data_IF_706270312665
#
_entry.id   IF_706270312665
#
_cell.length_a   1.000
_cell.length_b   1.000
_cell.length_c   1.000
_cell.angle_alpha   90.00
_cell.angle_beta   90.00
_cell.angle_gamma   90.00
#
_symmetry.space_group_name_H-M   'P 1'
#
loop_
_entity.id
_entity.type
_entity.pdbx_description
1 polymer ?
#
# COMPACT_ATOMS: atom_id res chain seq x y z
N UNK A 1 -10.58 17.98 9.82
CA UNK A 1 -9.63 18.39 9.03
C UNK A 1 -10.92 18.87 8.04
N UNK A 2 -10.71 20.07 7.55
CA UNK A 2 -11.53 20.79 6.70
C UNK A 2 -11.42 20.44 5.11
N UNK A 3 -9.89 19.91 5.01
CA UNK A 3 -9.42 19.48 3.62
C UNK A 3 -10.11 18.68 3.07
N UNK A 4 -10.82 17.46 3.69
CA UNK A 4 -11.25 16.34 2.76
C UNK A 4 -12.74 16.75 3.03
N UNK A 5 -13.31 17.74 3.32
CA UNK A 5 -14.65 17.91 3.11
C UNK A 5 -14.62 18.81 1.71
N UNK A 6 -13.61 19.29 1.25
CA UNK A 6 -13.39 20.16 0.11
C UNK A 6 -13.26 19.39 -0.98
N UNK A 7 -12.83 18.16 -1.21
CA UNK A 7 -12.65 17.19 -1.75
C UNK A 7 -14.12 16.61 -2.19
N UNK A 8 -14.92 17.30 -2.67
CA UNK A 8 -15.87 16.78 -3.23
C UNK A 8 -16.10 16.28 -4.99
N UNK A 9 -17.30 15.42 -5.18
CA UNK A 9 -17.44 15.25 -6.40
C UNK A 9 -17.26 16.02 -7.49
N UNK A 10 -17.96 17.32 -7.18
CA UNK A 10 -17.90 18.20 -8.10
C UNK A 10 -16.92 19.00 -8.20
N UNK A 11 -15.53 19.12 -7.37
CA UNK A 11 -14.36 19.47 -7.55
C UNK A 11 -13.53 18.49 -8.42
N UNK A 12 -13.69 17.10 -8.05
CA UNK A 12 -13.15 16.31 -8.93
C UNK A 12 -13.24 15.62 -10.15
N UNK A 13 -14.58 16.22 -10.23
CA UNK A 13 -14.90 15.95 -11.97
C UNK A 13 -14.63 17.60 -12.77
N UNK A 14 -14.70 18.66 -12.01
CA UNK A 14 -13.56 19.60 -12.90
C UNK A 14 -12.60 19.95 -12.92
N UNK A 15 -11.46 18.75 -11.95
CA UNK A 15 -10.17 18.49 -12.34
C UNK A 15 -9.60 17.47 -12.80
N UNK A 16 -10.56 16.42 -13.44
CA UNK A 16 -10.45 15.00 -14.05
C UNK A 16 -9.34 14.53 -14.71
N UNK A 17 -9.40 16.10 -15.52
CA UNK A 17 -7.96 16.02 -16.35
C UNK A 17 -6.61 15.42 -15.42
N UNK A 18 -6.40 15.88 -14.68
CA UNK A 18 -5.73 15.34 -13.25
C UNK A 18 -5.46 14.13 -13.60
N UNK A 19 -6.50 13.52 -12.71
CA UNK A 19 -6.57 11.97 -12.85
C UNK A 19 -6.02 11.71 -14.32
N UNK A 20 -6.37 11.81 -15.17
CA UNK A 20 -5.96 10.88 -16.74
C UNK A 20 -4.69 11.44 -17.14
N UNK A 21 -4.06 12.74 -16.97
CA UNK A 21 -2.71 12.89 -16.48
C UNK A 21 -1.61 11.82 -15.65
N UNK A 22 -2.10 11.77 -14.48
CA UNK A 22 -1.39 10.91 -13.63
C UNK A 22 -1.24 9.82 -13.54
N UNK A 23 -0.46 9.63 -13.02
CA UNK A 23 0.24 7.23 -13.69
C UNK A 23 -0.79 6.88 -12.53
N UNK A 24 -0.99 7.19 -11.40
CA UNK A 24 -1.81 6.56 -10.46
C UNK A 24 -2.48 7.92 -9.52
N UNK A 25 -3.60 7.54 -9.12
CA UNK A 25 -4.37 7.93 -8.13
C UNK A 25 -4.12 7.71 -6.88
N UNK A 26 -3.44 8.93 -5.64
CA UNK A 26 -3.27 8.55 -4.27
C UNK A 26 -4.70 8.93 -3.57
N UNK A 27 -5.61 7.93 -2.80
CA UNK A 27 -5.92 8.58 -1.96
C UNK A 27 -6.27 7.76 -0.71
N UNK A 28 -6.43 8.60 0.70
CA UNK A 28 -6.76 7.86 2.10
C UNK A 28 -8.32 7.66 2.42
N UNK A 29 -8.52 6.42 3.32
CA UNK A 29 -9.58 6.58 3.86
C UNK A 29 -10.55 7.21 4.74
N UNK A 30 -9.95 8.84 4.45
CA UNK A 30 -10.47 10.08 4.96
C UNK A 30 -11.67 10.66 4.25
N UNK A 31 -11.65 10.20 2.89
CA UNK A 31 -12.22 10.88 1.86
C UNK A 31 -13.62 10.28 2.21
N UNK A 32 -14.65 10.62 1.66
CA UNK A 32 -16.08 10.75 1.63
C UNK A 32 -16.54 9.41 0.99
N UNK A 33 -17.02 9.11 1.24
CA UNK A 33 -17.96 7.72 0.09
C UNK A 33 -18.22 8.12 -1.13
N UNK A 34 -18.99 9.20 -1.23
CA UNK A 34 -19.09 9.57 -2.42
C UNK A 34 -18.17 10.31 -3.26
N UNK A 35 -17.10 11.24 -2.89
CA UNK A 35 -15.48 11.28 -3.31
C UNK A 35 -15.16 9.99 -4.10
N UNK A 36 -14.76 8.90 -3.11
CA UNK A 36 -14.09 7.67 -3.68
C UNK A 36 -14.74 7.18 -4.88
N UNK A 37 -16.00 7.15 -4.44
CA UNK A 37 -17.00 6.13 -6.08
C UNK A 37 -17.01 7.36 -7.52
N UNK A 38 -16.52 8.98 -7.29
CA UNK A 38 -16.44 9.85 -8.19
C UNK A 38 -14.84 9.14 -8.83
N UNK A 39 -13.93 9.21 -7.70
CA UNK A 39 -12.18 9.24 -8.06
C UNK A 39 -12.34 7.42 -8.84
N UNK A 40 -12.90 6.76 -8.09
CA UNK A 40 -12.76 5.02 -8.73
C UNK A 40 -13.64 4.89 -10.39
N UNK A 41 -14.61 5.66 -10.25
CA UNK A 41 -15.61 6.40 -11.63
C UNK A 41 -14.02 6.87 -12.74
N UNK A 42 -13.82 7.85 -12.72
CA UNK A 42 -12.60 8.12 -12.88
C UNK A 42 -11.80 8.05 -13.70
N UNK A 43 -10.90 7.23 -12.70
CA UNK A 43 -9.88 6.08 -12.68
C UNK A 43 -10.39 5.54 -13.72
N UNK A 44 -11.39 4.46 -13.08
CA UNK A 44 -11.65 3.16 -14.42
C UNK A 44 -11.87 3.79 -15.76
N UNK A 45 -12.53 4.98 -16.25
CA UNK A 45 -12.93 5.68 -17.06
C UNK A 45 -11.07 5.93 -17.84
N UNK A 46 -10.04 6.10 -16.68
CA UNK A 46 -9.02 6.64 -17.88
C UNK A 46 -8.27 5.72 -17.51
N UNK A 47 -8.36 4.74 -17.31
CA UNK A 47 -7.58 3.67 -17.27
C UNK A 47 -6.51 3.42 -15.94
N UNK A 48 -6.40 4.47 -14.86
CA UNK A 48 -5.59 5.03 -13.95
C UNK A 48 -5.47 3.63 -12.68
N UNK A 49 -4.68 3.32 -12.21
CA UNK A 49 -4.81 2.01 -11.04
C UNK A 49 -4.65 3.10 -9.70
N UNK A 50 -5.57 3.22 -8.61
CA UNK A 50 -5.84 3.66 -7.24
C UNK A 50 -4.95 2.92 -6.89
N UNK A 51 -3.97 3.72 -5.84
CA UNK A 51 -3.53 3.22 -4.44
C UNK A 51 -4.15 3.92 -3.38
N UNK A 52 -4.49 3.27 -2.61
CA UNK A 52 -5.50 3.09 -1.40
C UNK A 52 -5.20 3.24 -0.27
N UNK A 53 -4.56 3.80 0.78
CA UNK A 53 -3.95 4.19 2.09
C UNK A 53 -5.19 3.78 3.34
N UNK A 54 -5.21 2.95 4.46
CA UNK A 54 -6.74 2.72 4.74
C UNK A 54 -6.05 3.54 6.07
N UNK A 55 -4.98 3.76 6.54
CA UNK A 55 -5.18 5.11 7.54
C UNK A 55 -5.14 4.61 9.31
N UNK A 56 -6.64 4.08 8.99
CA UNK A 56 -7.41 3.65 10.74
C UNK A 56 -7.92 2.21 10.21
N UNK A 57 -7.91 1.63 11.40
CA UNK A 57 -8.78 0.43 11.17
C UNK A 57 -10.14 0.44 11.36
N UNK A 58 -10.94 1.73 11.37
CA UNK A 58 -12.25 1.83 11.78
C UNK A 58 -12.69 2.42 10.63
N UNK A 59 -11.96 2.53 9.67
CA UNK A 59 -12.17 3.09 8.05
C UNK A 59 -11.60 2.33 7.40
N UNK A 60 -10.79 1.53 7.58
CA UNK A 60 -9.46 0.72 6.52
C UNK A 60 -10.35 -0.18 5.63
N UNK A 61 -11.80 -0.32 5.70
CA UNK A 61 -12.39 -1.09 4.92
C UNK A 61 -13.64 -0.44 4.27
N UNK A 62 -13.56 1.19 4.73
CA UNK A 62 -14.79 1.90 4.09
C UNK A 62 -15.19 1.48 2.52
N UNK A 63 -13.90 1.38 1.56
CA UNK A 63 -14.33 1.28 -0.14
C UNK A 63 -14.98 0.25 0.15
N UNK A 64 -14.86 -1.15 0.46
CA UNK A 64 -15.05 -2.73 0.60
C UNK A 64 -16.25 -3.16 1.08
N UNK A 65 -16.49 -2.10 1.86
CA UNK A 65 -18.05 -2.84 2.53
C UNK A 65 -19.44 -2.46 2.16
N UNK A 66 -20.19 -4.00 2.73
CA UNK A 66 -20.96 -4.22 1.58
C UNK A 66 -22.31 -3.44 2.13
N UNK A 67 -22.68 -2.17 2.40
CA UNK A 67 -23.54 -1.12 2.98
C UNK A 67 -23.27 -0.27 1.65
N UNK A 68 -22.38 -0.33 0.80
CA UNK A 68 -22.21 0.21 -0.23
C UNK A 68 -21.72 -0.48 -1.56
N UNK A 69 -22.82 -1.47 -1.68
CA UNK A 69 -22.48 -2.14 -2.99
C UNK A 69 -21.98 -1.77 -4.18
N UNK A 70 -22.65 -0.76 -4.67
CA UNK A 70 -21.29 0.25 -5.46
C UNK A 70 -20.04 0.47 -5.46
N UNK A 71 -20.29 1.14 -4.56
CA UNK A 71 -18.32 1.81 -3.66
C UNK A 71 -18.11 0.44 -3.99
N UNK A 72 -18.33 -0.97 -3.07
CA UNK A 72 -17.62 -2.17 -2.96
C UNK A 72 -17.54 -2.76 -4.62
N UNK A 73 -18.00 -2.69 -5.27
CA UNK A 73 -18.01 -3.00 -6.99
C UNK A 73 -16.96 -2.06 -7.77
N UNK A 74 -16.79 -1.03 -7.30
CA UNK A 74 -16.03 -0.37 -8.15
C UNK A 74 -14.61 -0.13 -7.16
N UNK A 75 -14.32 -0.01 -6.05
CA UNK A 75 -13.66 -0.84 -5.27
C UNK A 75 -12.45 -1.38 -5.70
N UNK A 76 -12.92 -2.86 -5.84
CA UNK A 76 -12.39 -4.16 -5.89
C UNK A 76 -11.75 -3.86 -7.87
N UNK A 77 -12.38 -3.28 -8.33
CA UNK A 77 -11.79 -3.09 -9.61
C UNK A 77 -10.72 -1.63 -9.99
N UNK A 78 -10.85 -0.87 -9.06
CA UNK A 78 -10.08 0.24 -9.26
C UNK A 78 -8.97 0.63 -8.58
N UNK A 79 -9.08 -0.38 -7.31
CA UNK A 79 -7.60 0.09 -6.30
C UNK A 79 -7.21 -0.96 -6.58
N UNK A 80 -5.55 -1.00 -6.54
CA UNK A 80 -4.61 -1.77 -7.86
C UNK A 80 -3.64 -1.71 -6.69
N UNK A 81 -3.46 -1.36 -5.58
CA UNK A 81 -1.87 -1.00 -4.50
C UNK A 81 -2.96 -0.45 -2.93
N UNK A 82 -3.04 -1.41 -1.62
CA UNK A 82 -3.31 -0.91 -0.55
C UNK A 82 -2.10 -1.05 0.52
N UNK A 83 -1.88 0.05 1.01
CA UNK A 83 -0.68 -0.26 2.58
C UNK A 83 -1.02 -0.44 3.87
N UNK A 84 -2.08 -1.80 4.12
CA UNK A 84 -2.53 -1.79 5.51
C UNK A 84 -1.28 -1.75 6.82
N UNK A 85 -1.54 -1.75 7.46
CA UNK A 85 -0.86 -2.59 8.95
C UNK A 85 -1.71 -4.05 9.27
N UNK A 86 -1.25 -4.52 9.64
CA UNK A 86 -1.94 -6.15 9.98
C UNK A 86 -3.59 -5.87 10.78
N UNK A 87 -3.77 -5.05 11.83
CA UNK A 87 -4.86 -4.60 12.01
C UNK A 87 -5.82 -4.17 10.40
N UNK A 88 -5.15 -3.29 9.52
CA UNK A 88 -6.03 -2.62 8.82
C UNK A 88 -6.73 -3.83 8.05
N UNK A 89 -5.69 -4.97 7.64
CA UNK A 89 -5.35 -5.79 6.81
C UNK A 89 -6.67 -7.02 7.35
N UNK A 90 -7.04 -7.15 7.97
CA UNK A 90 -8.00 -7.94 9.04
C UNK A 90 -9.43 -7.35 8.96
N UNK A 91 -9.66 -5.96 8.90
CA UNK A 91 -10.50 -5.19 8.38
C UNK A 91 -11.35 -5.55 6.96
N UNK A 92 -10.22 -5.08 6.12
CA UNK A 92 -10.30 -5.14 5.02
C UNK A 92 -10.71 -6.35 4.22
N UNK A 93 -9.79 -7.75 4.67
CA UNK A 93 -10.22 -9.49 4.24
C UNK A 93 -11.76 -9.47 5.01
N UNK A 94 -12.02 -9.07 6.47
CA UNK A 94 -13.27 -9.36 6.78
C UNK A 94 -14.52 -8.84 5.76
N UNK A 95 -13.92 -7.17 5.71
CA UNK A 95 -15.28 -6.33 4.36
C UNK A 95 -15.18 -7.46 2.81
N UNK A 96 -13.87 -8.08 2.57
CA UNK A 96 -13.70 -8.86 1.24
C UNK A 96 -14.59 -10.12 1.45
N UNK A 97 -15.30 -10.48 2.53
CA UNK A 97 -15.84 -11.83 3.04
C UNK A 97 -14.71 -13.11 3.44
N UNK A 98 -13.46 -12.83 4.02
CA UNK A 98 -12.53 -13.28 4.33
C UNK A 98 -12.85 -14.63 5.54
N UNK A 99 -13.42 -16.38 4.96
CA UNK A 99 -13.64 -17.42 5.75
C UNK A 99 -12.86 -17.77 6.68
N UNK A 100 -11.75 -18.10 7.16
CA UNK A 100 -10.68 -18.02 8.00
C UNK A 100 -10.58 -17.05 9.38
N UNK A 101 -9.51 -17.85 10.23
CA UNK A 101 -9.15 -16.74 11.28
C UNK A 101 -8.49 -15.31 11.14
N UNK A 102 -9.17 -14.49 11.98
CA UNK A 102 -8.92 -13.23 11.71
C UNK A 102 -7.74 -12.93 13.33
N UNK A 103 -6.68 -12.29 13.21
CA UNK A 103 -5.89 -12.10 14.31
C UNK A 103 -6.17 -10.88 15.46
N UNK A 104 -6.44 -11.34 16.17
CA UNK A 104 -6.63 -10.06 17.49
C UNK A 104 -5.41 -9.73 18.09
N UNK A 105 -4.71 -10.03 17.92
CA UNK A 105 -3.25 -9.98 18.70
C UNK A 105 -2.96 -8.71 18.73
N UNK A 106 -2.09 -8.12 19.49
CA UNK A 106 -1.39 -6.65 19.13
C UNK A 106 0.15 -6.99 18.51
N UNK A 107 0.94 -6.11 18.52
CA UNK A 107 1.56 -6.13 17.58
C UNK A 107 3.02 -6.82 18.86
N UNK A 108 2.73 -6.95 19.90
CA UNK A 108 3.87 -7.26 21.10
C UNK A 108 3.20 -8.47 21.96
N UNK A 109 2.31 -9.11 21.10
CA UNK A 109 1.81 -10.41 21.90
C UNK A 109 2.34 -11.14 20.56
N UNK A 110 2.91 -11.23 19.78
CA UNK A 110 3.82 -11.91 18.94
C UNK A 110 4.90 -12.28 19.56
N UNK A 111 5.42 -13.70 19.79
CA UNK A 111 6.30 -13.73 20.44
C UNK A 111 7.85 -14.26 19.23
N UNK A 112 7.18 -14.45 18.04
CA UNK A 112 8.18 -14.76 17.31
C UNK A 112 7.74 -14.26 15.72
N UNK A 113 8.46 -13.74 15.16
CA UNK A 113 8.38 -13.41 13.64
C UNK A 113 7.78 -14.39 12.90
N UNK A 114 7.62 -15.62 13.04
CA UNK A 114 7.10 -16.48 12.07
C UNK A 114 5.60 -16.74 12.83
N UNK A 115 5.75 -16.97 13.77
CA UNK A 115 4.06 -16.26 14.62
C UNK A 115 3.22 -15.32 13.59
N UNK A 116 3.79 -14.19 13.66
CA UNK A 116 3.24 -12.84 12.93
C UNK A 116 2.83 -13.32 11.39
N UNK A 117 4.21 -14.08 10.81
CA UNK A 117 3.87 -14.25 9.51
C UNK A 117 2.83 -15.14 9.28
N UNK A 118 2.53 -16.10 10.01
CA UNK A 118 1.79 -17.52 10.19
C UNK A 118 0.28 -16.80 10.16
N UNK A 119 -0.20 -15.94 10.70
CA UNK A 119 -1.02 -14.71 10.52
C UNK A 119 -1.46 -13.95 9.54
N UNK A 120 -0.48 -13.13 9.02
CA UNK A 120 -0.61 -12.28 7.82
C UNK A 120 -0.82 -12.84 6.57
N UNK A 121 0.20 -14.19 6.35
CA UNK A 121 0.10 -14.18 5.15
C UNK A 121 -1.00 -14.92 4.56
N UNK A 122 -2.09 -15.26 5.28
CA UNK A 122 -3.35 -16.10 4.86
C UNK A 122 -4.26 -14.87 5.07
N UNK A 123 -4.62 -13.80 5.15
CA UNK A 123 -5.01 -12.23 5.15
C UNK A 123 -4.35 -11.52 3.60
N UNK A 124 -3.34 -11.65 3.67
CA UNK A 124 -2.69 -11.27 2.94
C UNK A 124 -3.16 -11.93 1.36
N UNK A 125 -2.28 -12.91 1.44
CA UNK A 125 -2.70 -13.72 -0.11
C UNK A 125 -4.68 -13.51 -0.07
N UNK A 126 -4.76 -13.66 0.54
CA UNK A 126 -6.85 -13.53 0.18
C UNK A 126 -7.28 -12.32 -0.33
N UNK A 127 -6.71 -11.33 0.36
CA UNK A 127 -6.60 -9.25 -0.67
C UNK A 127 -6.16 -9.51 -1.67
N UNK A 128 -4.83 -9.94 -1.90
CA UNK A 128 -4.44 -10.17 -3.22
C UNK A 128 -5.12 -10.50 -4.00
N UNK A 129 -6.20 -11.23 -4.07
CA UNK A 129 -7.52 -12.23 -5.04
C UNK A 129 -7.69 -10.88 -5.43
N UNK A 130 -8.20 -9.78 -5.06
CA UNK A 130 -8.59 -8.83 -5.23
C UNK A 130 -7.72 -7.60 -5.42
N UNK A 131 -6.94 -7.38 -4.79
CA UNK A 131 -5.97 -6.12 -4.98
C UNK A 131 -4.58 -6.93 -5.33
N UNK A 132 -4.04 -6.22 -6.65
CA UNK A 132 -3.27 -6.79 -7.13
C UNK A 132 -1.75 -6.35 -6.60
N UNK A 133 -1.77 -5.57 -5.44
CA UNK A 133 -0.47 -5.61 -4.73
C UNK A 133 -0.69 -4.69 -3.18
N UNK A 134 -0.54 -5.64 -2.40
CA UNK A 134 -0.87 -5.39 -0.97
C UNK A 134 0.56 -5.45 -0.54
N UNK A 135 0.68 -4.09 0.38
CA UNK A 135 2.05 -3.90 0.72
C UNK A 135 2.00 -3.86 2.69
N UNK A 136 1.86 -5.20 3.79
CA UNK A 136 1.18 -5.20 4.86
C UNK A 136 2.67 -4.43 5.59
N UNK A 137 2.56 -3.47 6.28
CA UNK A 137 3.39 -2.95 7.47
C UNK A 137 3.24 -3.39 8.48
N UNK A 138 4.44 -4.22 8.92
CA UNK A 138 4.65 -5.03 10.33
C UNK A 138 5.46 -4.15 11.19
N UNK A 139 5.24 -2.75 11.54
CA UNK A 139 6.17 -2.21 12.51
C UNK A 139 7.98 -2.14 12.18
N UNK A 140 7.98 -2.31 13.51
CA UNK A 140 9.79 -2.72 13.58
C UNK A 140 10.42 -3.99 13.09
N UNK A 141 9.01 -4.93 12.43
CA UNK A 141 9.38 -6.45 11.42
C UNK A 141 9.88 -5.76 10.37
N UNK A 142 9.33 -5.04 9.44
CA UNK A 142 9.32 -4.91 8.01
C UNK A 142 8.07 -5.11 7.47
N UNK A 143 7.77 -5.36 6.17
CA UNK A 143 6.80 -5.63 5.30
C UNK A 143 6.65 -7.03 4.73
N UNK A 144 5.44 -7.16 4.69
CA UNK A 144 4.95 -8.22 3.71
C UNK A 144 4.31 -7.63 2.58
N UNK A 145 4.97 -8.26 1.61
CA UNK A 145 3.87 -7.48 -0.03
C UNK A 145 3.93 -8.93 -0.35
N UNK A 146 2.07 -8.84 -1.21
CA UNK A 146 1.49 -9.91 -1.74
C UNK A 146 1.31 -9.81 -3.01
N UNK A 147 1.80 -10.20 -3.80
CA UNK A 147 1.59 -10.06 -5.41
C UNK A 147 1.29 -11.67 -5.91
N UNK A 148 0.32 -11.44 -7.75
CA UNK A 148 0.88 -12.81 -8.61
C UNK A 148 1.38 -12.27 -9.73
N UNK A 149 2.50 -11.96 -9.34
CA UNK A 149 3.89 -11.58 -9.91
C UNK A 149 4.93 -11.91 -9.55
N UNK A 150 6.38 -12.12 -10.37
CA UNK A 150 7.80 -12.43 -9.66
C UNK A 150 7.95 -10.86 -9.21
N UNK A 151 9.20 -11.11 -8.39
CA UNK A 151 9.38 -9.78 -7.56
C UNK A 151 10.04 -8.81 -8.50
N UNK A 152 10.79 -9.72 -9.52
CA UNK A 152 11.53 -8.65 -11.10
C UNK A 152 10.94 -8.10 -11.82
N UNK A 153 9.31 -8.22 -11.96
CA UNK A 153 8.67 -7.72 -12.67
C UNK A 153 8.56 -6.11 -12.18
N UNK A 154 8.50 -5.05 -12.49
CA UNK A 154 7.99 -4.09 -12.45
C UNK A 154 6.85 -3.48 -12.34
N UNK A 155 6.30 -2.17 -11.53
CA UNK A 155 4.69 -2.17 -11.35
C UNK A 155 4.21 -1.13 -12.85
N UNK A 156 5.09 -0.15 -13.12
CA UNK A 156 5.02 0.32 -14.16
C UNK A 156 5.91 0.34 -15.55
N UNK A 157 4.98 0.59 -16.55
CA UNK A 157 6.23 0.03 -17.69
C UNK A 157 7.01 1.38 -18.09
N UNK A 158 7.93 1.76 -18.61
CA UNK A 158 9.09 2.95 -19.28
C UNK A 158 8.17 4.22 -19.22
N UNK A 159 7.11 3.99 -19.97
CA UNK A 159 5.41 5.34 -19.83
C UNK A 159 5.00 5.45 -19.16
N UNK A 160 5.48 5.42 -17.73
CA UNK A 160 4.58 5.17 -16.89
C UNK A 160 3.13 4.66 -16.67
N UNK A 161 2.93 3.91 -17.23
CA UNK A 161 1.64 3.15 -17.54
C UNK A 161 1.72 1.99 -16.65
N UNK A 162 0.99 1.89 -15.76
CA UNK A 162 0.68 0.31 -14.86
C UNK A 162 0.25 -0.70 -15.82
N UNK A 163 1.00 -1.53 -15.20
CA UNK A 163 1.35 -2.72 -16.09
C UNK A 163 0.30 -4.06 -15.33
N UNK A 164 -0.56 -4.57 -15.91
CA UNK A 164 -1.98 -5.35 -15.43
C UNK A 164 -0.59 -6.34 -14.96
N UNK A 165 -1.85 -7.33 -13.60
CA UNK A 165 -1.06 -8.28 -13.36
C UNK A 165 -1.92 -9.34 -14.07
N UNK A 166 -1.17 -10.50 -14.76
CA UNK A 166 -2.18 -11.08 -15.40
C UNK A 166 -3.14 -12.37 -14.25
N UNK A 167 -4.15 -12.84 -15.36
CA UNK A 167 -5.16 -13.74 -14.65
C UNK A 167 -4.74 -14.94 -14.08
N UNK A 168 -4.56 -15.99 -13.11
CA UNK A 168 -4.49 -16.93 -13.31
C UNK A 168 -3.19 -17.87 -12.64
N UNK A 169 -1.94 -17.05 -12.02
CA UNK A 169 -1.20 -17.11 -11.09
C UNK A 169 -1.32 -17.15 -9.96
N UNK A 170 -1.24 -17.76 -8.85
CA UNK A 170 -1.59 -17.71 -7.82
C UNK A 170 -0.42 -16.84 -7.50
N UNK A 171 -1.25 -16.38 -5.97
CA UNK A 171 -0.63 -14.62 -4.84
C UNK A 171 0.28 -15.46 -4.43
N UNK A 172 2.03 -14.65 -4.73
CA UNK A 172 2.89 -14.83 -3.53
C UNK A 172 3.26 -14.02 -2.67
N UNK A 173 3.72 -14.20 -1.52
CA UNK A 173 4.13 -13.85 -0.33
C UNK A 173 5.59 -13.19 0.00
N UNK A 174 6.02 -12.10 -0.19
CA UNK A 174 7.40 -11.76 0.03
C UNK A 174 7.76 -11.17 1.82
N UNK A 175 8.48 -11.28 2.52
CA UNK A 175 8.95 -10.55 3.71
C UNK A 175 10.06 -10.09 3.57
N UNK A 176 9.83 -8.46 3.85
CA UNK A 176 11.30 -8.13 3.53
C UNK A 176 11.78 -7.31 5.22
N UNK A 177 12.63 -7.39 5.80
CA UNK A 177 12.90 -7.32 7.43
C UNK A 177 12.75 -5.37 7.07
N UNK A 178 12.84 -4.86 8.59
CA UNK A 178 13.06 -3.76 8.15
C UNK A 178 14.41 -3.41 9.00
N UNK A 179 15.48 -2.56 8.43
CA UNK A 179 16.67 -2.51 8.94
C UNK A 179 16.41 -1.46 10.40
N UNK A 180 17.62 -2.12 11.44
CA UNK A 180 17.76 -2.09 12.43
C UNK A 180 18.27 -0.17 12.48
N UNK A 181 17.32 0.31 12.97
CA UNK A 181 18.12 2.03 13.16
C UNK A 181 18.57 2.20 14.86
N UNK A 182 19.68 2.85 14.31
CA UNK A 182 20.28 3.31 15.99
C UNK A 182 19.23 4.06 16.94
N UNK A 183 18.41 4.88 16.65
CA UNK A 183 17.93 5.85 17.21
C UNK A 183 16.24 5.94 16.44
N UNK A 184 15.45 6.30 17.30
CA UNK A 184 14.20 6.12 16.61
C UNK A 184 13.46 7.60 17.58
N UNK A 185 13.13 8.58 16.99
CA UNK A 185 12.46 9.93 17.01
C UNK A 185 11.33 10.19 17.27
N UNK A 186 10.41 9.67 16.47
CA UNK A 186 8.64 10.00 16.38
C UNK A 186 8.61 8.67 15.22
N UNK A 187 7.49 7.87 15.49
CA UNK A 187 7.15 6.70 14.82
C UNK A 187 5.50 7.45 13.73
N UNK A 188 5.35 8.51 13.67
CA UNK A 188 3.82 9.33 13.32
C UNK A 188 4.92 9.64 12.04
N UNK A 189 4.22 9.25 11.03
CA UNK A 189 4.27 9.19 9.76
C UNK A 189 5.12 8.06 8.45
N UNK A 190 5.59 7.25 9.69
CA UNK A 190 6.76 6.17 9.04
C UNK A 190 6.04 5.27 7.92
N UNK A 191 4.90 4.97 8.23
CA UNK A 191 3.94 4.35 6.73
C UNK A 191 3.89 5.06 5.76
N UNK A 192 3.55 6.53 6.19
CA UNK A 192 3.25 7.49 4.87
C UNK A 192 4.42 7.70 4.16
N UNK A 193 5.88 8.11 4.79
CA UNK A 193 6.90 7.77 4.33
C UNK A 193 7.67 6.88 3.42
N UNK A 194 7.01 5.31 4.43
CA UNK A 194 7.09 4.18 3.32
C UNK A 194 6.37 4.19 2.52
N UNK A 195 5.29 4.37 2.15
CA UNK A 195 4.29 4.25 0.94
C UNK A 195 4.66 5.60 -0.02
N UNK A 196 4.87 6.85 0.29
CA UNK A 196 5.71 7.37 -0.65
C UNK A 196 7.02 7.05 -0.95
N UNK A 197 8.42 6.08 -0.30
CA UNK A 197 9.20 5.84 -1.05
C UNK A 197 8.72 4.47 -1.81
N UNK A 198 7.96 3.77 -1.75
CA UNK A 198 7.37 2.89 -2.38
C UNK A 198 6.58 3.20 -3.65
N UNK A 199 6.02 4.48 -3.68
CA UNK A 199 5.42 4.76 -5.05
C UNK A 199 6.41 5.18 -6.41
N UNK A 200 7.31 6.43 -5.50
CA UNK A 200 8.28 7.18 -6.45
C UNK A 200 9.49 5.82 -6.76
N UNK A 201 9.54 4.79 -6.46
CA UNK A 201 10.38 3.93 -6.66
C UNK A 201 9.95 3.12 -8.34
N UNK A 202 8.49 2.63 -7.54
CA UNK A 202 7.80 2.01 -8.10
C UNK A 202 7.55 2.99 -9.84
N UNK A 203 7.18 3.90 -9.60
CA UNK A 203 6.76 5.19 -10.78
C UNK A 203 7.96 5.39 -11.67
N UNK A 204 9.19 4.90 -11.17
CA UNK A 204 10.44 5.02 -11.86
C UNK A 204 10.85 3.43 -12.31
N UNK A 205 9.98 3.32 -12.52
CA UNK A 205 9.66 1.65 -12.92
C UNK A 205 10.85 0.21 -12.50
N UNK A 206 11.29 0.52 -11.25
CA UNK A 206 11.91 -0.27 -10.30
C UNK A 206 10.96 -1.31 -10.24
N UNK A 207 12.00 -2.77 -9.78
CA UNK A 207 11.56 -3.95 -9.21
C UNK A 207 11.11 -3.81 -7.94
N UNK A 208 10.17 -4.71 -7.45
CA UNK A 208 10.17 -5.03 -5.79
C UNK A 208 10.49 -4.88 -5.07
N UNK A 209 12.23 -5.48 -4.85
CA UNK A 209 12.86 -5.59 -4.28
C UNK A 209 13.51 -4.25 -3.57
N UNK A 210 13.74 -3.24 -4.74
CA UNK A 210 14.36 -1.76 -5.27
C UNK A 210 13.30 -1.08 -4.37
N UNK A 211 11.85 -1.11 -4.59
CA UNK A 211 10.96 -0.45 -4.35
C UNK A 211 10.87 -0.58 -2.50
N UNK A 212 11.26 -1.62 -2.75
CA UNK A 212 10.77 -1.80 -1.21
C UNK A 212 12.15 -1.22 0.02
N UNK A 213 13.24 -1.41 -0.83
CA UNK A 213 14.46 -0.72 -0.52
C UNK A 213 14.35 0.89 0.10
N UNK A 214 13.97 1.50 -1.05
CA UNK A 214 13.77 2.62 -1.01
C UNK A 214 12.80 2.99 -0.09
N UNK A 215 11.27 2.28 0.01
CA UNK A 215 10.40 2.87 0.96
C UNK A 215 11.20 2.61 1.92
N UNK A 216 12.01 1.30 2.94
CA UNK A 216 12.06 1.56 4.34
C UNK A 216 13.32 2.30 4.47
N UNK A 217 14.27 3.07 3.55
CA UNK A 217 15.12 3.93 3.77
C UNK A 217 14.34 5.39 4.34
N UNK A 218 13.12 5.95 3.39
CA UNK A 218 12.36 6.63 3.75
C UNK A 218 11.51 6.81 5.24
N UNK A 219 11.03 5.54 5.33
CA UNK A 219 10.74 5.24 6.69
C UNK A 219 11.35 5.68 7.70
N UNK A 220 12.73 4.94 7.10
CA UNK A 220 13.84 5.67 8.59
C UNK A 220 14.13 6.65 8.85
N UNK A 221 14.53 7.62 7.38
CA UNK A 221 13.76 8.96 7.70
C UNK A 221 13.50 9.87 8.83
N UNK A 222 12.28 9.44 8.71
CA UNK A 222 10.85 9.86 8.95
C UNK A 222 11.13 8.98 10.59
N UNK A 223 11.56 7.91 10.56
CA UNK A 223 11.68 7.82 12.00
C UNK A 223 12.14 8.16 12.65
N UNK A 224 13.54 8.89 12.35
CA UNK A 224 14.51 9.85 12.61
C UNK A 224 14.30 11.08 13.07
N UNK A 225 13.10 11.70 12.52
CA UNK A 225 12.77 13.13 12.48
C UNK A 225 12.08 13.26 13.81
N UNK A 226 11.58 14.64 14.22
CA UNK A 226 10.78 14.70 15.10
C UNK A 226 9.30 15.03 14.47
N UNK A 227 9.06 15.47 13.49
CA UNK A 227 7.99 15.94 12.48
C UNK A 227 7.37 14.25 12.35
N UNK A 228 5.90 13.86 11.46
CA UNK A 228 5.36 12.94 10.72
C UNK A 228 6.40 12.92 8.97
N UNK A 229 6.83 14.08 8.98
CA UNK A 229 7.75 13.93 7.59
C UNK A 229 8.80 14.83 8.22
N UNK A 230 10.07 14.15 7.07
CA UNK A 230 11.82 14.38 7.79
C UNK A 230 11.69 15.50 6.77
N UNK A 231 12.68 16.75 7.26
CA UNK A 231 13.07 18.01 7.02
C UNK A 231 13.75 17.67 5.74
N UNK A 232 14.55 16.68 5.39
CA UNK A 232 14.91 16.55 4.19
C UNK A 232 15.22 14.18 3.94
N UNK A 233 14.85 14.33 2.74
CA UNK A 233 15.04 12.78 2.77
C UNK A 233 16.18 12.83 1.38
N UNK A 234 16.55 11.55 1.35
CA UNK A 234 17.66 11.27 0.07
C UNK A 234 17.46 11.67 -1.02
N UNK A 235 18.30 11.69 -2.02
CA UNK A 235 17.74 11.83 -3.69
C UNK A 235 17.77 10.47 -4.54
N UNK A 236 18.12 10.32 -5.70
CA UNK A 236 18.05 9.11 -6.27
C UNK A 236 19.60 8.52 -6.53
N UNK A 237 20.77 9.61 -6.20
CA UNK A 237 22.10 9.68 -5.59
C UNK A 237 22.54 7.87 -4.52
N UNK A 238 21.16 8.17 -3.61
CA UNK A 238 21.46 6.96 -2.51
C UNK A 238 21.93 5.55 -2.84
N UNK A 239 22.65 5.34 -2.06
CA UNK A 239 22.87 3.50 -2.33
C UNK A 239 21.62 2.72 -2.28
N UNK A 240 20.70 3.30 -1.57
CA UNK A 240 18.60 2.71 -1.70
C UNK A 240 18.73 2.34 -3.36
N UNK A 241 19.25 3.33 -4.48
CA UNK A 241 18.59 3.34 -5.21
C UNK A 241 19.45 2.59 -6.35
N UNK A 242 20.64 2.76 -6.03
CA UNK A 242 21.30 1.99 -6.81
C UNK A 242 21.78 0.87 -6.88
N UNK A 243 21.38 -0.25 -5.46
CA UNK A 243 21.33 -1.64 -5.68
C UNK A 243 20.32 -1.93 -6.24
N UNK A 244 20.50 -3.06 -6.92
CA UNK A 244 19.64 -3.81 -8.03
C UNK A 244 19.33 -5.14 -7.67
N UNK A 245 19.77 -5.53 -6.80
CA UNK A 245 19.29 -6.53 -5.96
C UNK A 245 17.96 -6.41 -4.70
N UNK A 246 18.14 -5.02 -4.32
CA UNK A 246 17.37 -4.25 -3.83
C UNK A 246 17.24 -4.69 -2.35
N UNK A 247 16.18 -4.44 -1.16
CA UNK A 247 15.98 -5.21 -0.03
C UNK A 247 15.87 -6.81 -0.16
N UNK A 248 16.79 -7.32 0.95
CA UNK A 248 17.26 -8.77 0.91
C UNK A 248 15.09 -9.00 1.66
N UNK A 249 14.84 -10.33 0.90
CA UNK A 249 13.65 -11.24 1.26
C UNK A 249 13.55 -12.44 1.14
N UNK A 250 12.65 -12.80 2.49
CA UNK A 250 12.36 -14.39 2.72
C UNK A 250 10.80 -14.53 2.08
N UNK A 251 11.12 -15.55 1.29
CA UNK A 251 9.43 -16.31 0.67
C UNK A 251 8.57 -16.20 1.85
N UNK A 252 7.41 -16.18 1.41
CA UNK A 252 6.48 -16.66 2.14
C UNK A 252 5.33 -17.88 1.66
N UNK A 253 6.09 -18.13 0.63
CA UNK A 253 5.41 -19.66 -0.08
C UNK A 253 5.54 -20.75 0.92
#
# INVERSE_FOLDING_TARGET
MEAHQAITTDWIKSHNQLIQQSPMTVIDANVSESAMETIFEECLRFNKPVFFEPTDMRIAARPFAARNAKLAALAKRAVKFISPNIHELAEIAQALHYAGPVPRKLMDEYATLDELLADVKPLGLFVNETIDHVLVTLGHHGVAVFRRTAATVPFFNPSHQYAPVPEGDGGSGRFYPAPKLARIVNVSGAGDSFTSGFIVAALAGRTEPVCVNVALEAAGCALQARSAVADQYFDRTHPCWANEAGAPYRSLD
#
